data_IF_184409029607
#
_entry.id   IF_184409029607
#
_cell.length_a   1.000
_cell.length_b   1.000
_cell.length_c   1.000
_cell.angle_alpha   90.00
_cell.angle_beta   90.00
_cell.angle_gamma   90.00
#
_symmetry.space_group_name_H-M   'P 1'
#
loop_
_entity.id
_entity.type
_entity.pdbx_description
1 polymer ?
#
# COMPACT_ATOMS: atom_id res chain seq x y z
N UNK A 1 3.47 -0.30 20.76
CA UNK A 1 4.40 1.02 19.72
C UNK A 1 4.71 0.66 18.55
N UNK A 2 4.35 0.88 16.97
CA UNK A 2 5.20 0.64 16.34
C UNK A 2 6.47 1.13 15.85
N UNK A 3 7.38 0.86 15.29
CA UNK A 3 8.90 1.72 14.73
C UNK A 3 8.65 2.65 14.05
N UNK A 4 7.72 2.73 13.64
CA UNK A 4 7.80 4.01 12.64
C UNK A 4 6.76 5.62 13.34
N UNK A 5 6.38 4.81 14.40
CA UNK A 5 5.78 6.68 15.45
C UNK A 5 6.56 6.76 16.30
N UNK A 6 7.81 6.08 16.15
CA UNK A 6 8.92 6.65 17.08
C UNK A 6 9.58 7.54 16.45
N UNK A 7 9.40 8.12 14.75
CA UNK A 7 10.39 8.52 14.26
C UNK A 7 9.55 10.19 14.08
N UNK A 8 10.01 11.29 14.87
CA UNK A 8 8.84 12.48 15.40
C UNK A 8 8.39 12.75 14.03
N UNK A 9 9.00 12.69 12.64
CA UNK A 9 8.03 13.63 11.61
C UNK A 9 6.92 12.55 11.29
N UNK A 10 7.28 11.23 11.24
CA UNK A 10 6.03 10.47 10.88
C UNK A 10 4.77 10.56 12.09
N UNK A 11 5.51 10.50 13.32
CA UNK A 11 4.15 10.54 14.35
C UNK A 11 3.63 12.13 14.25
N UNK A 12 4.38 13.13 14.00
CA UNK A 12 3.78 14.31 13.39
C UNK A 12 2.57 14.39 12.66
N UNK A 13 3.55 13.56 11.06
CA UNK A 13 2.19 13.40 9.85
C UNK A 13 1.07 12.32 10.65
N UNK A 14 1.39 11.62 11.12
CA UNK A 14 0.24 10.90 11.56
C UNK A 14 -0.66 11.92 12.57
N UNK A 15 -0.45 12.47 13.58
CA UNK A 15 -1.20 13.56 13.71
C UNK A 15 -1.92 14.38 13.54
N UNK A 16 -1.58 15.40 12.48
CA UNK A 16 -2.03 16.31 11.73
C UNK A 16 -3.15 15.56 10.65
N UNK A 17 -3.10 14.18 10.38
CA UNK A 17 -3.95 13.68 9.94
C UNK A 17 -5.01 13.02 10.26
N UNK A 18 -4.70 12.71 11.48
CA UNK A 18 -5.62 12.68 12.88
C UNK A 18 -6.75 13.30 13.33
N UNK A 19 -6.10 15.05 13.33
CA UNK A 19 -6.99 16.23 13.57
C UNK A 19 -7.52 16.27 12.68
N UNK A 20 -6.86 16.93 10.84
CA UNK A 20 -7.73 16.60 9.99
C UNK A 20 -7.21 16.15 8.72
N UNK A 21 -8.18 15.20 8.39
CA UNK A 21 -8.00 14.58 7.13
C UNK A 21 -8.71 15.24 5.72
N UNK A 22 -9.01 16.41 5.56
CA UNK A 22 -9.95 17.09 4.68
C UNK A 22 -9.02 17.41 3.66
N UNK A 23 -7.51 17.68 3.86
CA UNK A 23 -6.56 17.98 2.62
C UNK A 23 -6.11 16.37 1.91
N UNK A 24 -5.84 15.84 1.10
CA UNK A 24 -5.41 14.85 0.71
C UNK A 24 -3.99 15.01 0.23
N UNK A 25 -3.71 15.76 0.17
CA UNK A 25 -1.88 16.42 0.26
C UNK A 25 -1.68 15.64 1.45
N UNK A 26 -2.06 16.30 2.63
CA UNK A 26 -1.69 15.24 4.06
C UNK A 26 -1.70 13.91 4.16
N UNK A 27 -2.50 13.17 3.73
CA UNK A 27 -2.55 11.85 3.64
C UNK A 27 -1.80 11.16 2.79
N UNK A 28 -1.56 11.64 2.24
CA UNK A 28 -0.67 11.59 1.01
C UNK A 28 1.03 11.83 1.19
N UNK A 29 1.42 12.94 1.94
CA UNK A 29 2.34 13.30 2.78
C UNK A 29 2.45 11.80 3.82
N UNK A 30 1.90 11.42 4.26
CA UNK A 30 1.57 10.51 5.78
C UNK A 30 2.18 9.38 4.94
N UNK A 31 1.17 8.78 4.14
CA UNK A 31 1.43 7.75 3.44
C UNK A 31 2.80 7.23 3.22
N UNK A 32 3.34 8.41 2.39
CA UNK A 32 4.42 8.42 1.57
C UNK A 32 5.87 8.28 2.65
N UNK A 33 5.28 8.91 3.75
CA UNK A 33 6.71 8.78 4.79
C UNK A 33 6.47 7.66 5.52
N UNK A 34 5.31 6.47 5.85
CA UNK A 34 5.24 5.73 6.60
C UNK A 34 6.11 4.35 5.53
N UNK A 35 5.27 4.65 3.77
CA UNK A 35 5.58 3.66 2.61
C UNK A 35 7.35 3.95 2.66
N UNK A 36 7.94 5.08 2.57
CA UNK A 36 9.27 5.05 2.24
C UNK A 36 10.52 4.13 3.57
N UNK A 37 9.27 4.43 4.96
CA UNK A 37 10.39 3.70 6.14
C UNK A 37 10.66 2.28 5.83
N UNK A 38 9.27 1.78 5.36
CA UNK A 38 9.04 0.31 5.20
C UNK A 38 9.85 -0.56 3.57
N UNK A 39 9.86 0.32 2.84
CA UNK A 39 10.33 0.21 1.66
C UNK A 39 11.33 1.07 1.01
N UNK A 40 12.72 0.97 1.72
CA UNK A 40 13.59 2.11 1.78
C UNK A 40 14.45 1.18 0.41
N UNK A 41 15.46 2.07 -0.03
CA UNK A 41 16.09 2.19 -1.52
C UNK A 41 17.40 1.18 -0.75
N UNK A 42 17.62 1.22 0.13
CA UNK A 42 18.87 0.40 1.04
C UNK A 42 18.71 -1.19 0.96
N UNK A 43 16.92 -1.48 0.49
CA UNK A 43 16.37 -3.04 0.47
C UNK A 43 16.02 -3.57 -1.08
N UNK A 44 16.59 -2.36 -2.22
CA UNK A 44 16.10 -2.70 -3.42
C UNK A 44 14.34 -2.03 -3.85
N UNK A 45 14.20 -1.22 -3.09
CA UNK A 45 12.69 -0.76 -3.17
C UNK A 45 12.81 0.48 -3.16
N UNK A 46 11.87 1.76 -4.52
CA UNK A 46 11.19 2.68 -4.03
C UNK A 46 10.16 3.19 -4.01
N UNK A 47 9.81 4.02 -3.67
CA UNK A 47 8.17 4.32 -3.23
C UNK A 47 8.37 5.91 -4.70
N UNK A 48 7.42 5.75 -5.60
CA UNK A 48 7.70 6.89 -6.70
C UNK A 48 5.86 6.83 -6.63
N UNK A 49 5.60 8.82 -7.15
CA UNK A 49 4.40 9.09 -7.14
C UNK A 49 4.03 8.08 -8.58
N UNK A 50 2.93 7.44 -8.75
CA UNK A 50 2.52 6.92 -10.04
C UNK A 50 2.10 8.47 -11.54
N UNK A 51 3.33 8.09 -12.19
CA UNK A 51 3.00 9.01 -13.07
C UNK A 51 2.63 8.43 -14.19
N UNK A 52 1.69 8.59 -14.50
CA UNK A 52 1.09 8.86 -16.45
C UNK A 52 1.16 7.64 -16.94
N UNK A 53 1.13 6.11 -16.41
CA UNK A 53 0.25 5.26 -17.05
C UNK A 53 -1.13 4.74 -17.61
N UNK A 54 -1.66 5.44 -18.75
CA UNK A 54 -2.72 5.48 -19.40
C UNK A 54 -4.11 6.33 -19.20
N UNK A 55 -3.72 7.56 -18.30
CA UNK A 55 -4.44 8.48 -17.60
C UNK A 55 -5.56 7.98 -16.20
N UNK A 56 -4.88 6.68 -15.20
CA UNK A 56 -4.87 5.97 -14.35
C UNK A 56 -4.08 6.64 -13.33
N UNK A 57 -4.74 7.00 -12.57
CA UNK A 57 -3.96 7.65 -11.38
C UNK A 57 -3.89 7.14 -10.22
N UNK A 58 -2.67 6.20 -9.88
CA UNK A 58 -2.62 5.55 -8.46
C UNK A 58 -1.71 6.55 -7.95
N UNK A 59 -1.86 7.22 -6.11
CA UNK A 59 -1.04 7.69 -5.75
C UNK A 59 0.60 7.42 -5.40
N UNK A 60 1.01 6.33 -5.39
CA UNK A 60 2.13 5.24 -5.17
C UNK A 60 2.03 4.45 -5.48
N UNK A 61 3.61 3.83 -6.46
CA UNK A 61 3.92 2.41 -6.49
C UNK A 61 4.91 2.36 -5.83
N UNK A 62 4.93 1.05 -5.38
CA UNK A 62 6.33 0.79 -4.46
C UNK A 62 6.91 -0.32 -5.87
N UNK A 63 8.31 0.33 -6.24
CA UNK A 63 8.62 -0.52 -7.26
C UNK A 63 9.65 -1.79 -6.46
N UNK A 64 10.16 -2.65 -6.89
CA UNK A 64 11.49 -3.50 -6.42
C UNK A 64 12.22 -3.85 -7.59
N UNK A 65 13.44 -4.02 -7.61
CA UNK A 65 14.39 -4.77 -8.13
C UNK A 65 13.99 -6.16 -8.11
N UNK A 66 13.90 -7.07 -9.12
CA UNK A 66 13.64 -8.44 -9.98
C UNK A 66 14.91 -8.50 -10.07
N UNK A 67 15.93 -10.01 -9.24
CA UNK A 67 16.32 -10.24 -9.70
C UNK A 67 16.63 -11.94 -10.31
N UNK A 68 16.39 -12.10 -11.23
CA UNK A 68 16.19 -13.72 -12.46
C UNK A 68 17.41 -14.49 -11.85
N UNK A 69 18.54 -13.90 -12.49
CA UNK A 69 20.13 -14.60 -12.17
C UNK A 69 20.73 -13.31 -12.18
N UNK A 70 22.20 -13.99 -12.21
CA UNK A 70 23.19 -13.01 -11.75
C UNK A 70 23.38 -12.04 -12.60
N UNK A 71 23.38 -10.95 -12.82
CA UNK A 71 23.26 -9.74 -14.03
C UNK A 71 22.50 -9.48 -15.03
N UNK A 72 21.04 -9.90 -14.29
CA UNK A 72 19.64 -9.58 -14.60
C UNK A 72 19.47 -8.76 -13.85
N UNK A 73 18.81 -7.18 -13.82
CA UNK A 73 18.20 -6.45 -13.39
C UNK A 73 16.96 -5.94 -13.58
N UNK A 74 15.27 -6.55 -13.70
CA UNK A 74 14.67 -5.74 -13.69
C UNK A 74 14.34 -4.99 -12.46
N UNK A 75 13.12 -4.14 -13.05
CA UNK A 75 12.15 -3.38 -12.26
C UNK A 75 10.51 -3.77 -12.48
N UNK A 76 9.96 -4.62 -11.05
CA UNK A 76 8.78 -4.64 -11.39
C UNK A 76 8.03 -3.61 -10.03
N UNK A 77 6.29 -3.66 -10.13
CA UNK A 77 5.40 -3.00 -9.57
C UNK A 77 5.00 -4.17 -8.39
N UNK A 78 5.72 -3.93 -6.87
CA UNK A 78 5.59 -5.11 -5.90
C UNK A 78 4.36 -4.44 -4.94
N UNK A 79 4.09 -3.11 -5.15
CA UNK A 79 2.30 -2.97 -4.41
C UNK A 79 2.04 -1.70 -4.93
N UNK A 80 0.79 -1.49 -4.90
CA UNK A 80 0.23 -0.13 -5.76
C UNK A 80 -0.28 0.69 -4.28
N UNK A 81 -0.33 1.47 -3.93
CA UNK A 81 -1.26 2.27 -2.68
C UNK A 81 -2.04 3.87 -3.63
N UNK A 82 -3.01 3.83 -2.85
CA UNK A 82 -3.78 4.95 -3.03
C UNK A 82 -4.15 6.09 -1.30
N UNK A 83 -4.18 7.08 -1.81
CA UNK A 83 -4.07 7.74 -0.54
C UNK A 83 -5.45 8.82 -1.00
N UNK A 84 -6.47 8.65 -0.31
CA UNK A 84 -7.80 9.41 -0.44
C UNK A 84 -8.01 10.21 1.20
N UNK A 85 -8.91 11.28 0.96
CA UNK A 85 -9.79 12.06 2.41
C UNK A 85 -10.40 11.15 2.55
N UNK A 86 -11.05 11.07 4.47
CA UNK A 86 -11.69 10.28 4.96
C UNK A 86 -13.24 10.67 4.28
N UNK A 87 -13.77 11.67 3.32
CA UNK A 87 -14.79 11.65 2.68
C UNK A 87 -14.96 11.14 1.93
N UNK A 88 -13.86 10.54 1.10
CA UNK A 88 -13.95 10.34 -0.35
C UNK A 88 -14.72 9.17 -0.17
N UNK A 89 -15.12 8.73 -1.60
CA UNK A 89 -16.52 7.29 -1.64
C UNK A 89 -15.32 6.26 -1.69
N UNK A 90 -15.06 5.59 -0.44
CA UNK A 90 -14.14 4.48 -0.53
C UNK A 90 -14.40 3.32 -1.79
N UNK A 91 -15.58 3.02 -2.11
CA UNK A 91 -16.33 2.06 -3.01
C UNK A 91 -15.57 2.98 -4.45
N UNK A 92 -15.78 4.01 -4.63
CA UNK A 92 -15.00 4.46 -6.23
C UNK A 92 -13.41 4.74 -6.02
N UNK A 93 -12.67 4.85 -4.54
CA UNK A 93 -11.25 4.81 -4.78
C UNK A 93 -10.89 3.36 -4.88
N UNK A 94 -11.85 2.39 -4.56
CA UNK A 94 -11.26 0.58 -4.81
C UNK A 94 -11.58 0.76 -6.14
N UNK A 95 -12.33 0.79 -7.14
CA UNK A 95 -12.30 0.43 -8.21
C UNK A 95 -11.89 1.45 -8.97
N UNK A 96 -11.10 2.61 -8.87
CA UNK A 96 -9.76 3.17 -9.41
C UNK A 96 -8.44 2.57 -8.68
N UNK A 97 -8.15 2.17 -7.56
CA UNK A 97 -6.83 0.94 -7.29
C UNK A 97 -7.22 0.26 -8.26
N UNK A 98 -8.20 -0.69 -8.55
CA UNK A 98 -8.15 -2.19 -9.19
C UNK A 98 -7.97 -1.56 -10.98
N UNK A 99 -8.72 -0.57 -11.24
CA UNK A 99 -8.46 0.05 -12.59
C UNK A 99 -6.82 -0.15 -12.81
N UNK A 100 -6.10 0.96 -11.80
CA UNK A 100 -4.48 0.88 -12.33
C UNK A 100 -3.92 -0.64 -12.08
N UNK A 101 -4.26 -1.34 -11.52
CA UNK A 101 -3.56 -2.57 -11.18
C UNK A 101 -3.99 -3.26 -12.50
N UNK A 102 -4.87 -3.36 -13.45
CA UNK A 102 -4.78 -4.22 -14.04
C UNK A 102 -3.86 -4.19 -15.43
N UNK A 103 -3.02 -2.92 -15.44
CA UNK A 103 -1.82 -2.41 -16.18
C UNK A 103 -0.54 -2.52 -15.44
N UNK A 104 -1.10 -2.84 -14.63
CA UNK A 104 0.37 -3.20 -14.04
C UNK A 104 1.59 -4.31 -13.64
N UNK A 105 2.82 -4.19 -13.94
CA UNK A 105 3.71 -4.74 -14.54
C UNK A 105 4.31 -5.58 -13.36
N UNK A 106 3.36 -6.57 -12.36
CA UNK A 106 3.27 -7.43 -11.59
C UNK A 106 3.81 -9.22 -11.80
N UNK A 107 4.76 -9.31 -11.21
CA UNK A 107 5.04 -10.76 -11.18
C UNK A 107 3.48 -12.12 -10.76
N UNK A 108 4.01 -12.68 -11.94
CA UNK A 108 2.60 -13.21 -12.17
C UNK A 108 1.65 -13.59 -12.01
N UNK A 109 1.51 -11.99 -11.90
CA UNK A 109 -0.33 -10.96 -12.13
C UNK A 109 -0.07 -11.28 -10.87
N UNK A 110 -0.14 -11.45 -9.95
CA UNK A 110 -0.08 -10.78 -8.27
C UNK A 110 1.08 -9.84 -7.66
N UNK A 111 0.15 -8.78 -7.08
CA UNK A 111 0.82 -7.65 -6.00
C UNK A 111 0.07 -7.57 -4.98
N UNK A 112 0.38 -6.63 -4.16
CA UNK A 112 -0.22 -6.41 -2.76
C UNK A 112 -1.00 -4.86 -3.22
N UNK A 113 -2.23 -4.16 -2.56
CA UNK A 113 -2.13 -3.15 -2.69
C UNK A 113 -2.63 -2.86 -1.22
N UNK A 114 -2.70 -1.36 -1.23
CA UNK A 114 -2.89 -0.73 -0.06
C UNK A 114 -3.64 0.50 -0.75
N UNK A 115 -5.33 0.75 0.09
CA UNK A 115 -5.76 1.52 0.41
C UNK A 115 -5.90 2.83 1.48
N UNK A 116 -5.40 3.72 1.57
CA UNK A 116 -5.17 4.55 2.86
C UNK A 116 -6.36 5.65 2.26
N UNK A 117 -7.41 5.70 3.64
CA UNK A 117 -8.63 6.74 3.61
C UNK A 117 -8.37 7.29 4.60
N UNK A 118 -8.13 8.28 4.28
CA UNK A 118 -7.91 9.62 5.80
C UNK A 118 -6.32 8.75 6.42
N UNK A 119 -6.39 8.55 8.15
CA UNK A 119 -6.23 7.87 8.69
C UNK A 119 -5.66 6.79 8.73
N UNK A 120 -6.31 5.88 8.10
CA UNK A 120 -7.20 4.32 8.05
C UNK A 120 -6.28 3.24 6.72
N UNK A 121 -5.39 2.63 7.22
CA UNK A 121 -4.79 1.77 6.34
C UNK A 121 -5.54 0.20 6.21
N UNK A 122 -5.99 -0.04 4.66
CA UNK A 122 -6.44 -1.11 4.21
C UNK A 122 -6.22 -2.02 3.42
N UNK A 123 -5.40 -3.07 3.67
CA UNK A 123 -4.85 -3.97 3.22
C UNK A 123 -5.57 -5.18 1.97
N UNK A 124 -4.74 -5.53 0.91
CA UNK A 124 -5.17 -6.38 -0.19
C UNK A 124 -4.11 -7.25 -0.96
N UNK A 125 -4.89 -7.89 -1.34
CA UNK A 125 -3.77 -8.52 -2.43
C UNK A 125 -4.83 -8.43 -3.69
N UNK A 126 -4.05 -8.25 -4.75
CA UNK A 126 -4.22 -8.24 -6.30
C UNK A 126 -4.50 -9.74 -6.70
N UNK A 127 -4.88 -9.93 -7.52
CA UNK A 127 -5.01 -11.09 -8.49
C UNK A 127 -5.90 -10.84 -10.04
N UNK A 128 -5.19 -10.50 -10.56
CA UNK A 128 -5.16 -10.73 -11.78
C UNK A 128 -6.36 -11.37 -12.87
N UNK A 129 -6.23 -12.71 -12.35
CA UNK A 129 -7.14 -14.06 -12.60
C UNK A 129 -8.34 -13.81 -12.04
N UNK A 130 -8.82 -13.64 -11.13
CA UNK A 130 -10.14 -13.36 -10.62
C UNK A 130 -10.79 -12.30 -11.58
N UNK A 131 -11.92 -13.05 -11.43
CA UNK A 131 -13.50 -12.01 -12.14
C UNK A 131 -13.41 -10.12 -11.31
N UNK A 132 -13.33 -9.48 -12.81
CA UNK A 132 -13.44 -8.25 -12.07
C UNK A 132 -14.22 -7.68 -10.97
N UNK A 133 -13.85 -6.73 -9.64
CA UNK A 133 -14.70 -6.46 -9.04
C UNK A 133 -14.35 -7.04 -7.82
N UNK A 134 -13.70 -8.36 -7.96
CA UNK A 134 -13.31 -9.73 -6.99
C UNK A 134 -11.99 -9.79 -7.14
N UNK A 135 -11.23 -8.54 -7.84
CA UNK A 135 -9.49 -9.13 -7.81
C UNK A 135 -8.48 -8.25 -6.57
N UNK A 136 -9.27 -7.62 -5.83
CA UNK A 136 -8.69 -7.19 -4.40
C UNK A 136 -9.87 -8.04 -3.44
N UNK A 137 -8.47 -8.80 -2.59
CA UNK A 137 -9.01 -9.57 -1.68
C UNK A 137 -8.31 -8.96 -0.64
N UNK A 138 -9.65 -8.42 0.46
CA UNK A 138 -9.40 -7.80 2.01
C UNK A 138 -8.21 -8.69 2.59
N UNK A 139 -7.03 -8.15 3.01
CA UNK A 139 -6.13 -8.92 3.74
C UNK A 139 -5.67 -8.56 5.27
N UNK A 140 -5.45 -9.22 6.43
CA UNK A 140 -5.00 -8.69 7.75
C UNK A 140 -3.98 -9.43 8.13
N UNK A 141 -3.37 -9.44 9.20
CA UNK A 141 -2.41 -10.50 9.79
C UNK A 141 -3.28 -11.58 10.64
N UNK A 142 -2.66 -12.72 10.61
CA UNK A 142 -2.98 -13.86 10.60
C UNK A 142 -3.50 -14.07 12.24
N UNK A 143 -4.15 -14.87 12.67
CA UNK A 143 -5.01 -14.89 14.50
C UNK A 143 -5.89 -13.89 15.08
N UNK A 144 -6.73 -13.14 13.89
CA UNK A 144 -7.21 -12.17 14.62
C UNK A 144 -8.65 -12.75 14.79
N UNK A 145 -9.57 -12.33 15.77
CA UNK A 145 -10.31 -12.55 16.49
C UNK A 145 -11.55 -12.58 15.24
N UNK A 146 -11.69 -11.12 14.12
CA UNK A 146 -12.69 -11.20 13.50
C UNK A 146 -11.72 -10.57 12.18
N UNK A 147 -12.20 -11.02 11.18
CA UNK A 147 -11.36 -11.08 9.90
C UNK A 147 -11.28 -9.46 9.41
N UNK A 148 -10.17 -8.90 9.66
CA UNK A 148 -10.32 -7.47 9.02
C UNK A 148 -9.64 -6.50 8.64
N UNK A 149 -9.46 -6.14 7.82
CA UNK A 149 -8.34 -5.42 6.48
C UNK A 149 -8.05 -3.99 6.63
N UNK A 150 -8.80 -3.58 7.90
CA UNK A 150 -8.64 -1.68 7.89
C UNK A 150 -8.08 -1.85 9.42
N UNK A 151 -7.06 -0.62 9.24
CA UNK A 151 -6.24 -0.45 10.53
C UNK A 151 -5.85 0.97 10.90
N UNK A 152 -6.02 1.34 12.06
CA UNK A 152 -5.78 3.31 12.08
C UNK A 152 -4.79 3.21 12.54
N UNK A 153 -4.00 4.07 11.63
CA UNK A 153 -2.48 4.29 11.56
C UNK A 153 -1.82 4.20 13.18
N UNK A 154 -2.39 4.97 13.89
CA UNK A 154 -1.96 4.95 15.08
C UNK A 154 -2.43 4.23 16.31
N UNK A 155 -3.49 3.76 16.41
CA UNK A 155 -4.16 2.74 17.40
C UNK A 155 -3.95 1.19 16.59
N UNK A 156 -4.23 1.00 15.93
CA UNK A 156 -3.84 -0.40 15.38
C UNK A 156 -1.85 -0.50 14.63
N UNK A 157 -1.32 0.11 15.68
CA UNK A 157 -0.03 0.56 14.83
C UNK A 157 0.68 -1.13 14.44
N UNK A 158 0.64 -1.65 15.85
CA UNK A 158 1.80 -2.34 15.99
C UNK A 158 0.93 -3.80 14.42
N UNK A 159 -0.59 -3.91 13.88
CA UNK A 159 -0.78 -4.84 13.38
C UNK A 159 -0.24 -3.99 11.75
N UNK A 160 -0.65 -2.57 11.49
CA UNK A 160 0.24 -1.49 10.62
C UNK A 160 1.67 -1.82 10.48
N UNK A 161 2.63 -2.20 11.85
CA UNK A 161 4.36 -2.06 10.95
C UNK A 161 4.20 -4.14 10.82
N UNK A 162 3.39 -5.09 11.57
CA UNK A 162 3.30 -6.34 11.23
C UNK A 162 3.26 -6.63 9.17
N UNK A 163 1.90 -5.92 8.97
CA UNK A 163 1.46 -5.61 7.44
C UNK A 163 2.78 -5.53 6.23
N UNK A 164 2.86 -4.02 6.77
CA UNK A 164 4.07 -3.74 5.92
C UNK A 164 5.50 -4.42 6.30
N UNK A 165 5.41 -5.07 6.95
CA UNK A 165 7.08 -5.77 7.21
C UNK A 165 6.96 -6.71 6.38
N UNK A 166 5.61 -7.69 6.88
CA UNK A 166 5.20 -8.77 6.14
C UNK A 166 5.24 -8.97 4.41
N UNK A 167 4.02 -7.65 3.96
CA UNK A 167 4.75 -7.12 2.40
C UNK A 167 5.98 -7.17 1.93
N UNK A 168 7.03 -6.32 2.78
CA UNK A 168 8.14 -6.25 2.44
C UNK A 168 9.25 -7.45 2.51
N UNK A 169 8.96 -8.89 3.01
CA UNK A 169 9.33 -9.99 3.31
C UNK A 169 8.94 -10.39 2.24
N UNK A 170 7.90 -10.50 2.18
CA UNK A 170 6.93 -11.92 1.08
C UNK A 170 6.65 -10.74 -0.09
N UNK A 171 7.67 -10.87 -1.22
CA UNK A 171 7.40 -9.95 -2.18
C UNK A 171 5.81 -10.45 -3.86
N UNK A 172 5.32 -11.21 -3.55
CA UNK A 172 4.34 -11.93 -3.86
C UNK A 172 3.12 -12.42 -2.89
N UNK A 173 1.82 -11.51 -3.05
CA UNK A 173 0.90 -12.02 -1.95
C UNK A 173 0.91 -13.98 -2.37
N UNK A 174 -0.24 -14.73 -1.50
CA UNK A 174 -0.12 -16.38 -1.54
C UNK A 174 -0.71 -16.76 -3.34
N UNK A 175 -0.50 -17.78 -3.47
CA UNK A 175 -1.41 -18.58 -4.87
C UNK A 175 -2.48 -18.85 -4.16
N UNK A 176 -3.70 -18.44 -4.54
CA UNK A 176 -4.97 -18.40 -5.16
C UNK A 176 -5.82 -19.10 -6.29
#
# INVERSE_FOLDING_TARGET
MAVYLSLPILNELVRFVENDSTYEDSVKAMASGILNYYFPAANGYTVAPEQNRNNNYTDFIILRIQRRFPGDRGVIDHTFAEAKRASDSLQASLEQLENALEHANTQFGRCWAIMIHGINFKFYEYHRNLPEHARLIPWGPPNQRQPRNSFHARNDSVEVDWMLRHMAQNDTPPAR
#
